data_IF_629341346901
#
_entry.id   IF_629341346901
#
_cell.length_a   1.000
_cell.length_b   1.000
_cell.length_c   1.000
_cell.angle_alpha   90.00
_cell.angle_beta   90.00
_cell.angle_gamma   90.00
#
_symmetry.space_group_name_H-M   'P 1'
#
loop_
_entity.id
_entity.type
_entity.pdbx_description
1 polymer ?
#
# COMPACT_ATOMS: atom_id res chain seq x y z
N UNK A 1 -5.67 12.86 6.50
CA UNK A 1 -4.53 13.07 5.95
C UNK A 1 -4.92 12.99 4.71
N UNK A 2 -3.77 13.94 3.65
CA UNK A 2 -3.57 14.46 2.39
C UNK A 2 -3.52 13.36 1.68
N UNK A 3 -4.04 12.93 0.29
CA UNK A 3 -3.80 11.59 0.09
C UNK A 3 -4.01 11.90 -1.52
N UNK A 4 -3.82 10.98 -2.50
CA UNK A 4 -4.11 11.03 -3.79
C UNK A 4 -4.96 10.09 -4.26
N UNK A 5 -6.52 9.84 -4.58
CA UNK A 5 -7.20 8.95 -4.66
C UNK A 5 -7.82 8.21 -6.05
N UNK A 6 -8.10 7.11 -6.35
CA UNK A 6 -9.15 7.10 -7.27
C UNK A 6 -10.30 6.93 -6.50
N UNK A 7 -11.01 8.37 -7.34
CA UNK A 7 -12.39 8.74 -6.50
C UNK A 7 -13.30 8.32 -6.89
N UNK A 8 -13.36 8.31 -8.13
CA UNK A 8 -14.33 7.63 -9.24
C UNK A 8 -14.07 6.66 -10.93
N UNK A 9 -14.89 6.33 -10.85
CA UNK A 9 -14.71 4.79 -12.39
C UNK A 9 -14.63 5.50 -13.39
N UNK A 10 -13.60 6.79 -13.75
CA UNK A 10 -13.35 7.33 -15.10
C UNK A 10 -11.80 8.13 -14.95
N UNK A 11 -11.40 8.49 -15.90
CA UNK A 11 -10.30 8.95 -16.04
C UNK A 11 -9.81 10.13 -15.03
N UNK A 12 -8.68 10.18 -14.37
CA UNK A 12 -8.09 11.30 -13.27
C UNK A 12 -7.90 10.11 -12.36
N UNK A 13 -7.10 10.99 -11.58
CA UNK A 13 -6.22 10.63 -9.93
C UNK A 13 -6.70 11.92 -9.41
N UNK A 14 -7.32 11.91 -8.33
CA UNK A 14 -7.60 13.58 -7.21
C UNK A 14 -7.14 13.27 -6.17
N UNK A 15 -6.64 14.49 -5.27
CA UNK A 15 -6.49 15.27 -4.35
C UNK A 15 -7.18 14.70 -3.22
N UNK A 16 -7.47 14.09 -2.47
CA UNK A 16 -8.12 14.17 -1.28
C UNK A 16 -8.07 14.34 0.00
N UNK A 17 -8.84 14.04 1.39
CA UNK A 17 -8.72 14.05 2.36
C UNK A 17 -9.17 12.71 2.56
N UNK A 18 -8.48 11.80 3.48
CA UNK A 18 -8.56 10.50 4.05
C UNK A 18 -8.40 10.48 5.65
N UNK A 19 -8.75 9.68 6.24
CA UNK A 19 -8.40 9.08 7.47
C UNK A 19 -6.80 8.53 7.62
N UNK A 20 -6.36 8.97 8.68
CA UNK A 20 -5.01 8.10 9.39
C UNK A 20 -4.69 6.97 9.19
N UNK A 21 -4.19 5.61 8.97
CA UNK A 21 -4.51 4.73 8.64
C UNK A 21 -3.90 4.54 10.35
N UNK A 22 -4.68 3.15 10.70
CA UNK A 22 -4.69 2.64 12.13
C UNK A 22 -3.71 1.67 12.00
N UNK A 23 -3.00 1.36 13.00
CA UNK A 23 -1.73 1.14 13.41
C UNK A 23 -2.31 -0.87 13.67
N UNK A 24 -1.59 -1.87 13.10
CA UNK A 24 -2.06 -3.17 13.63
C UNK A 24 -1.00 -3.88 14.31
N UNK A 25 -1.48 -4.89 14.96
CA UNK A 25 -0.71 -5.65 15.75
C UNK A 25 0.79 -5.85 15.03
N UNK A 26 0.36 -6.25 13.82
CA UNK A 26 2.13 -6.91 13.03
C UNK A 26 2.49 -5.83 11.67
N UNK A 27 1.95 -4.42 11.72
CA UNK A 27 2.17 -3.36 11.16
C UNK A 27 3.09 -2.41 11.59
N UNK A 28 3.87 -1.80 10.57
CA UNK A 28 4.40 -0.27 10.40
C UNK A 28 3.81 0.59 10.09
N UNK A 29 3.27 1.86 11.15
CA UNK A 29 3.34 3.72 10.43
C UNK A 29 4.73 4.05 9.83
N UNK A 30 4.13 4.33 9.01
CA UNK A 30 5.17 5.12 7.67
C UNK A 30 5.00 6.38 7.36
N UNK A 31 5.88 7.38 7.81
CA UNK A 31 5.39 8.59 7.05
C UNK A 31 6.02 8.83 6.02
N UNK A 32 5.18 9.11 4.73
CA UNK A 32 6.08 8.96 3.40
C UNK A 32 7.16 10.38 3.41
N UNK A 33 7.85 9.83 2.83
CA UNK A 33 8.97 10.63 2.23
C UNK A 33 9.50 11.13 1.00
N UNK A 34 9.28 10.71 -0.06
CA UNK A 34 9.58 10.61 -1.41
C UNK A 34 8.58 9.03 -2.06
N UNK A 35 8.22 9.41 -3.30
CA UNK A 35 7.33 8.64 -3.98
C UNK A 35 7.60 8.93 -5.66
N UNK A 36 7.27 7.41 -6.20
CA UNK A 36 7.91 7.77 -7.51
C UNK A 36 6.22 6.73 -8.74
N UNK A 37 6.56 7.41 -9.61
CA UNK A 37 5.07 6.92 -10.51
C UNK A 37 5.38 5.72 -11.21
N UNK A 38 4.88 4.52 -11.43
CA UNK A 38 5.13 3.77 -11.80
C UNK A 38 3.95 3.21 -13.15
N UNK A 39 3.94 2.65 -14.13
CA UNK A 39 3.26 2.35 -15.17
C UNK A 39 1.74 1.87 -15.08
N UNK A 40 1.73 1.28 -13.82
CA UNK A 40 0.48 0.67 -13.22
C UNK A 40 -0.17 2.24 -12.94
N UNK A 41 0.59 2.82 -12.24
CA UNK A 41 -0.68 4.19 -11.48
C UNK A 41 -0.90 5.13 -13.23
N UNK A 42 -0.11 4.51 -14.37
CA UNK A 42 -0.51 5.53 -15.54
C UNK A 42 -1.96 5.02 -15.97
N UNK A 43 -1.88 3.68 -15.83
CA UNK A 43 -3.06 2.36 -16.13
C UNK A 43 -4.25 3.03 -15.19
N UNK A 44 -4.33 3.01 -14.04
CA UNK A 44 -5.45 3.51 -13.05
C UNK A 44 -5.79 4.63 -13.22
N UNK A 45 -4.81 5.75 -13.88
CA UNK A 45 -5.24 7.13 -13.95
C UNK A 45 -6.26 7.18 -15.46
N UNK A 46 -5.78 6.29 -16.61
CA UNK A 46 -6.48 6.26 -17.73
C UNK A 46 -7.66 5.78 -17.67
N UNK A 47 -8.34 4.87 -16.38
CA UNK A 47 -8.94 3.88 -16.13
C UNK A 47 -9.02 2.66 -17.31
N UNK A 48 -7.87 1.90 -17.74
CA UNK A 48 -7.97 0.79 -18.85
C UNK A 48 -8.82 -0.25 -18.37
N UNK A 49 -9.14 -1.21 -19.05
CA UNK A 49 -10.02 -2.57 -19.03
C UNK A 49 -9.23 -3.57 -17.38
N UNK A 50 -8.16 -3.08 -17.43
CA UNK A 50 -7.45 -4.04 -16.44
C UNK A 50 -7.70 -2.76 -14.81
N UNK A 51 -7.48 -1.76 -14.71
CA UNK A 51 -8.28 -1.17 -13.90
C UNK A 51 -9.18 -0.99 -13.31
N UNK A 52 -10.34 -1.08 -14.34
CA UNK A 52 -11.90 -1.15 -14.33
C UNK A 52 -12.30 -2.60 -13.78
N UNK A 53 -11.45 -3.65 -13.94
CA UNK A 53 -11.86 -5.56 -13.05
C UNK A 53 -10.96 -5.31 -11.63
N UNK A 54 -9.67 -4.17 -11.54
CA UNK A 54 -8.98 -4.45 -10.23
C UNK A 54 -9.23 -3.56 -9.38
N UNK A 55 -9.51 -2.31 -9.79
CA UNK A 55 -9.36 -1.16 -8.60
C UNK A 55 -10.53 -1.11 -7.90
N UNK A 56 -10.51 -0.90 -6.88
CA UNK A 56 -11.69 -0.72 -5.75
C UNK A 56 -11.61 1.00 -6.07
N UNK A 57 -12.79 1.24 -6.04
CA UNK A 57 -13.17 3.04 -6.00
C UNK A 57 -13.96 3.38 -4.20
N UNK A 58 -13.63 4.18 -3.83
CA UNK A 58 -12.36 4.55 -3.59
C UNK A 58 -11.17 4.02 -3.41
N UNK A 59 -10.05 4.64 -3.87
CA UNK A 59 -8.29 3.71 -3.08
C UNK A 59 -7.25 5.03 -3.46
N UNK A 60 -7.19 5.27 -2.25
CA UNK A 60 -5.83 5.76 -2.47
C UNK A 60 -4.66 5.13 -3.03
N UNK A 61 -4.10 5.45 -4.10
CA UNK A 61 -3.52 5.18 -5.19
C UNK A 61 -1.32 5.11 -4.87
N UNK A 62 -0.89 4.49 -5.85
CA UNK A 62 0.77 4.57 -5.28
C UNK A 62 1.31 3.40 -5.05
N UNK A 63 2.63 2.79 -5.21
CA UNK A 63 3.34 1.27 -4.79
C UNK A 63 4.92 1.47 -4.00
N UNK A 64 5.20 2.75 -5.00
CA UNK A 64 6.37 3.29 -4.84
C UNK A 64 6.98 4.04 -3.81
N UNK A 65 7.60 3.99 -2.86
CA UNK A 65 8.00 4.59 -1.64
C UNK A 65 8.94 5.00 -0.87
N UNK A 66 9.64 5.35 -0.53
CA UNK A 66 10.72 5.71 0.90
C UNK A 66 9.66 6.57 1.64
N UNK A 67 10.07 6.05 3.32
CA UNK A 67 9.46 6.75 4.22
C UNK A 67 10.16 6.47 5.23
N UNK A 68 9.63 7.28 6.40
CA UNK A 68 10.45 6.78 8.27
C UNK A 68 9.38 6.28 8.50
N UNK A 69 9.89 4.94 9.61
CA UNK A 69 8.57 4.46 10.78
C UNK A 69 8.60 5.58 11.94
N UNK A 70 7.88 5.53 12.07
CA UNK A 70 6.56 6.79 13.26
C UNK A 70 5.65 5.90 14.18
N UNK A 71 5.24 4.48 13.54
CA UNK A 71 4.96 3.78 14.72
C UNK A 71 4.92 2.24 14.31
N UNK A 72 4.64 1.63 15.41
CA UNK A 72 5.09 0.15 15.10
C UNK A 72 3.97 -1.09 16.26
N UNK A 73 3.56 -1.63 15.50
CA UNK A 73 2.63 -3.09 15.78
C UNK A 73 3.22 -3.27 16.95
N UNK A 74 2.43 -4.14 18.03
CA UNK A 74 2.99 -4.56 19.55
C UNK A 74 3.86 -5.75 19.01
N UNK A 75 3.56 -6.39 17.96
CA UNK A 75 4.23 -7.61 18.03
C UNK A 75 5.26 -7.61 16.64
N UNK A 76 5.42 -6.37 15.84
CA UNK A 76 6.88 -6.26 15.37
C UNK A 76 8.35 -5.96 16.11
N UNK A 77 8.98 -7.05 15.21
CA UNK A 77 10.30 -6.99 15.79
C UNK A 77 11.24 -6.69 14.81
N UNK A 78 12.45 -6.30 15.12
CA UNK A 78 13.50 -5.55 14.16
C UNK A 78 13.29 -4.33 13.48
N UNK A 79 12.76 -3.34 13.74
CA UNK A 79 12.48 -2.34 13.50
C UNK A 79 12.33 -1.24 14.55
N UNK A 80 12.85 0.08 14.48
CA UNK A 80 12.75 1.18 15.49
C UNK A 80 12.08 2.07 14.91
N UNK A 81 11.49 3.15 15.69
CA UNK A 81 10.91 4.58 15.29
C UNK A 81 12.32 5.20 14.68
N UNK A 82 12.13 6.07 13.82
CA UNK A 82 13.29 6.77 12.78
C UNK A 82 13.64 5.59 11.71
N UNK A 83 13.45 4.71 11.58
CA UNK A 83 14.26 3.91 10.38
C UNK A 83 13.48 3.93 9.20
N UNK A 84 14.49 4.40 8.10
CA UNK A 84 14.22 4.62 6.55
C UNK A 84 14.07 3.52 5.97
N UNK A 85 12.73 2.75 5.61
CA UNK A 85 12.42 1.87 5.27
C UNK A 85 11.68 1.81 3.76
N UNK A 86 11.79 1.01 2.63
CA UNK A 86 10.65 1.21 1.45
C UNK A 86 10.41 -0.31 1.35
N UNK A 87 8.89 -0.36 0.85
CA UNK A 87 8.61 -1.66 0.82
C UNK A 87 8.54 -2.78 -0.46
N UNK A 88 7.81 -3.74 -0.20
CA UNK A 88 7.44 -4.65 -1.39
C UNK A 88 5.90 -3.90 -1.69
N UNK A 89 5.80 -3.62 -3.00
CA UNK A 89 4.28 -3.65 -3.19
C UNK A 89 2.83 -4.77 -3.09
N UNK A 90 3.69 -6.10 -2.84
CA UNK A 90 3.02 -7.29 -2.22
C UNK A 90 2.88 -7.58 -1.35
N UNK A 91 1.31 -7.65 -1.05
CA UNK A 91 1.11 -8.27 0.47
C UNK A 91 0.29 -9.35 0.34
N UNK A 92 1.20 -10.47 1.13
CA UNK A 92 0.77 -12.03 1.24
C UNK A 92 0.36 -12.06 2.57
N UNK A 93 -0.57 -13.05 2.72
CA UNK A 93 -1.21 -13.36 4.20
C UNK A 93 -0.47 -14.16 4.99
N UNK A 94 0.46 -14.69 4.74
CA UNK A 94 1.46 -15.56 5.48
C UNK A 94 0.91 -16.94 6.25
N UNK A 95 -0.42 -16.95 5.55
CA UNK A 95 -1.00 -18.08 5.99
C UNK A 95 -1.62 -19.23 5.01
N UNK A 96 -1.58 -19.06 3.78
CA UNK A 96 -2.08 -20.18 2.97
C UNK A 96 -1.30 -20.87 2.60
N UNK A 97 -1.75 -21.69 2.13
CA UNK A 97 -0.76 -22.97 1.39
C UNK A 97 0.97 -23.10 1.31
N UNK A 98 0.60 -22.03 0.34
CA UNK A 98 1.83 -21.42 -0.65
C UNK A 98 3.08 -20.91 0.69
N UNK A 99 2.33 -19.45 1.19
CA UNK A 99 3.03 -18.90 2.23
C UNK A 99 3.57 -19.30 3.66
N UNK A 100 2.58 -20.66 3.99
CA UNK A 100 3.53 -21.81 4.55
C UNK A 100 4.44 -22.42 4.24
N UNK A 101 4.50 -22.96 3.24
CA UNK A 101 5.71 -23.29 2.31
C UNK A 101 7.02 -22.31 1.79
N UNK A 102 6.61 -21.69 2.29
CA UNK A 102 7.54 -20.95 1.99
C UNK A 102 7.81 -20.18 0.29
N UNK A 103 6.73 -20.15 -0.07
CA UNK A 103 6.25 -19.56 -1.37
C UNK A 103 5.40 -18.43 -1.13
N UNK A 104 6.00 -17.40 -0.82
CA UNK A 104 4.90 -16.54 -0.80
C UNK A 104 5.05 -15.48 -2.07
N UNK A 105 5.71 -15.63 -2.72
CA UNK A 105 5.52 -14.91 -4.15
C UNK A 105 4.47 -15.89 -5.16
N UNK A 106 3.82 -16.80 -4.72
CA UNK A 106 2.59 -17.88 -4.89
C UNK A 106 1.44 -17.80 -4.14
N UNK A 107 1.50 -16.84 -3.24
CA UNK A 107 0.16 -16.40 -2.29
C UNK A 107 -1.00 -16.61 -3.40
N UNK A 108 -1.68 -17.12 -2.43
CA UNK A 108 -3.46 -17.06 -3.38
C UNK A 108 -4.32 -15.56 -2.52
N UNK A 109 -4.29 -15.14 -1.82
CA UNK A 109 -4.54 -13.70 -1.48
C UNK A 109 -3.73 -12.69 -1.12
N UNK A 110 -2.67 -12.73 -2.44
CA UNK A 110 -2.03 -11.58 -2.69
C UNK A 110 -2.52 -10.03 -2.50
N UNK A 111 -2.64 -8.92 -1.86
CA UNK A 111 -2.96 -7.58 -2.10
C UNK A 111 -2.23 -6.51 -2.75
N UNK A 112 -2.24 -5.86 -3.75
CA UNK A 112 -1.43 -4.35 -3.90
C UNK A 112 -1.32 -3.44 -3.31
N UNK A 113 -0.56 -3.07 -3.11
CA UNK A 113 -0.53 -1.72 -2.23
C UNK A 113 -0.61 -0.11 -3.52
N UNK A 114 -1.69 0.45 -3.10
CA UNK A 114 -2.23 1.56 -4.07
C UNK A 114 -2.94 0.84 -5.32
N UNK A 115 -3.16 -0.62 -5.31
CA UNK A 115 -3.84 -1.23 -6.10
C UNK A 115 -5.61 -1.74 -5.74
N UNK A 116 -5.00 -2.72 -4.42
CA UNK A 116 -6.47 -3.34 -4.10
C UNK A 116 -6.35 -3.10 -2.35
N UNK A 117 -5.53 -2.58 -2.12
CA UNK A 117 -4.95 -2.13 -0.86
C UNK A 117 -4.47 -0.55 -0.76
N UNK A 118 -4.79 -0.02 0.36
CA UNK A 118 -4.27 1.60 0.40
C UNK A 118 -3.24 1.96 -0.03
N UNK A 119 -2.56 3.29 -1.09
CA UNK A 119 -1.45 2.86 -1.30
C UNK A 119 -0.75 4.13 -0.60
N UNK A 120 0.90 4.65 -1.23
CA UNK A 120 1.55 5.42 -0.75
C UNK A 120 1.66 6.75 -1.19
N UNK A 121 0.61 7.01 -2.22
CA UNK A 121 0.59 8.39 -2.70
C UNK A 121 -0.62 9.19 -1.67
N UNK A 122 0.02 9.28 -0.06
CA UNK A 122 -0.35 9.77 0.99
C UNK A 122 0.82 10.66 2.19
N UNK A 123 0.05 11.02 3.26
CA UNK A 123 1.34 11.32 4.13
C UNK A 123 1.34 10.20 4.88
N UNK A 124 0.97 9.33 5.46
CA UNK A 124 1.24 8.31 5.86
C UNK A 124 0.53 6.73 5.27
N UNK A 125 1.58 5.96 5.10
CA UNK A 125 1.10 4.33 4.91
C UNK A 125 1.46 3.62 6.35
N UNK A 126 0.04 2.33 6.14
CA UNK A 126 0.39 1.57 7.01
C UNK A 126 0.94 0.20 6.33
N UNK A 127 1.84 -0.97 6.89
CA UNK A 127 1.88 -1.95 6.08
C UNK A 127 2.80 -2.63 7.10
N UNK A 128 2.45 -4.27 6.54
CA UNK A 128 2.73 -5.06 7.30
C UNK A 128 4.06 -5.42 7.26
N UNK A 129 4.91 -6.03 8.58
CA UNK A 129 6.31 -5.79 8.70
C UNK A 129 6.95 -7.00 8.26
N UNK A 130 6.17 -8.10 7.65
CA UNK A 130 6.63 -9.50 7.26
C UNK A 130 6.48 -9.71 5.71
#
# INVERSE_FOLDING_TARGET
MKALSKLKAEEGIWMTDVPEPEVGHNDLLIKIRKTAICGTDVHIYNWDDWSQKTIPVPMVVGHEYVGEVVGIGQEVKGFKIGDRVSGEGHITCGHCRNCRGGRTHLCRNTTGVGVNRPGCFAQYLVIPAF
#
